data_IF_140194430262
#
_entry.id   IF_140194430262
#
_cell.length_a   1.000
_cell.length_b   1.000
_cell.length_c   1.000
_cell.angle_alpha   90.00
_cell.angle_beta   90.00
_cell.angle_gamma   90.00
#
_symmetry.space_group_name_H-M   'P 1'
#
loop_
_entity.id
_entity.type
_entity.pdbx_description
1 polymer ?
#
# COMPACT_ATOMS: atom_id res chain seq x y z
N UNK A 1 9.58 0.82 -16.49
CA UNK A 1 8.49 1.73 -16.95
C UNK A 1 8.56 2.96 -17.06
N UNK A 2 7.74 3.53 -18.11
CA UNK A 2 7.77 4.88 -18.34
C UNK A 2 7.06 6.08 -17.75
N UNK A 3 7.66 6.08 -16.54
CA UNK A 3 6.83 6.78 -15.22
C UNK A 3 7.54 8.18 -15.64
N UNK A 4 6.34 9.12 -15.55
CA UNK A 4 7.02 10.48 -15.66
C UNK A 4 7.91 11.20 -14.13
N UNK A 5 9.13 11.94 -13.96
CA UNK A 5 9.55 11.85 -13.25
C UNK A 5 8.98 13.07 -12.03
N UNK A 6 7.99 13.69 -13.18
CA UNK A 6 7.54 15.36 -12.06
C UNK A 6 6.07 14.51 -11.20
N UNK A 7 5.59 13.36 -11.75
CA UNK A 7 4.43 13.13 -11.35
C UNK A 7 4.53 12.12 -10.24
N UNK A 8 3.41 12.24 -9.18
CA UNK A 8 3.16 11.33 -8.61
C UNK A 8 2.49 10.19 -8.50
N UNK A 9 3.37 8.97 -7.91
CA UNK A 9 2.89 7.75 -7.71
C UNK A 9 2.24 7.02 -7.01
N UNK A 10 1.17 6.70 -6.96
CA UNK A 10 -0.25 6.18 -6.56
C UNK A 10 -0.32 4.19 -6.68
N UNK A 11 0.63 3.70 -5.99
CA UNK A 11 0.95 2.09 -5.68
C UNK A 11 -0.65 1.31 -5.47
N UNK A 12 -1.71 0.59 -5.99
CA UNK A 12 -2.71 -0.01 -5.81
C UNK A 12 -2.31 -1.66 -5.63
N UNK A 13 -2.43 -1.78 -4.46
CA UNK A 13 -2.44 -3.93 -4.43
C UNK A 13 -3.78 -4.25 -3.64
N UNK A 14 -4.15 -5.12 -5.00
CA UNK A 14 -5.51 -5.69 -5.25
C UNK A 14 -5.61 -7.31 -4.11
N UNK A 15 -4.25 -7.50 -3.59
CA UNK A 15 -4.20 -8.72 -3.59
C UNK A 15 -5.14 -9.54 -4.18
N UNK A 16 -5.01 -10.90 -3.89
CA UNK A 16 -4.80 -12.33 -4.52
C UNK A 16 -6.03 -12.45 -5.07
N UNK A 17 -7.09 -11.74 -3.87
CA UNK A 17 -8.49 -12.03 -3.85
C UNK A 17 -9.58 -11.26 -4.51
N UNK A 18 -8.36 -10.17 -5.13
CA UNK A 18 -9.33 -9.22 -5.66
C UNK A 18 -10.12 -8.05 -4.93
N UNK A 19 -9.69 -6.88 -4.80
CA UNK A 19 -11.02 -6.17 -4.66
C UNK A 19 -12.23 -5.94 -5.30
N UNK A 20 -13.73 -5.46 -4.87
CA UNK A 20 -15.37 -5.05 -5.34
C UNK A 20 -14.50 -4.58 -6.47
N UNK A 21 -15.69 -3.71 -6.83
CA UNK A 21 -15.22 -2.84 -8.74
C UNK A 21 -14.03 -2.36 -8.15
N UNK A 22 -12.87 -2.38 -8.50
CA UNK A 22 -11.47 -1.38 -8.33
C UNK A 22 -11.61 -0.68 -9.94
N UNK A 23 -12.00 -1.09 -10.83
CA UNK A 23 -12.21 -0.35 -12.38
C UNK A 23 -12.41 1.01 -12.37
N UNK A 24 -12.99 1.47 -11.70
CA UNK A 24 -12.92 3.30 -11.51
C UNK A 24 -12.27 3.47 -10.75
N UNK A 25 -11.22 3.13 -9.63
CA UNK A 25 -10.87 4.03 -8.97
C UNK A 25 -9.18 4.56 -9.62
N UNK A 26 -8.44 4.16 -10.34
CA UNK A 26 -7.66 4.28 -11.00
C UNK A 26 -7.92 6.26 -12.35
N UNK A 27 -9.05 5.94 -12.52
CA UNK A 27 -9.94 6.87 -13.14
C UNK A 27 -10.47 8.04 -12.04
N UNK A 28 -10.76 7.71 -11.01
CA UNK A 28 -10.85 8.89 -10.15
C UNK A 28 -9.67 9.59 -9.97
N UNK A 29 -8.89 8.89 -9.63
CA UNK A 29 -7.00 8.94 -8.98
C UNK A 29 -6.85 9.77 -10.36
N UNK A 30 -6.73 9.75 -11.33
CA UNK A 30 -6.03 10.48 -12.79
C UNK A 30 -7.20 11.67 -12.70
N UNK A 31 -8.30 11.75 -12.57
CA UNK A 31 -9.24 12.54 -12.84
C UNK A 31 -9.13 13.60 -11.81
N UNK A 32 -9.11 13.18 -10.26
CA UNK A 32 -8.14 13.59 -9.10
C UNK A 32 -7.66 15.23 -9.42
N UNK A 33 -6.42 14.52 -9.82
CA UNK A 33 -4.68 15.21 -9.85
C UNK A 33 -4.56 14.82 -11.61
N UNK A 34 -3.99 15.95 -11.54
CA UNK A 34 -3.57 15.60 -13.70
C UNK A 34 -2.09 14.94 -13.61
N UNK A 35 -1.38 15.39 -11.98
CA UNK A 35 -0.03 14.50 -12.13
C UNK A 35 0.44 13.38 -11.24
N UNK A 36 -0.74 12.93 -11.41
CA UNK A 36 -0.99 11.57 -10.54
C UNK A 36 -0.92 10.22 -11.90
N UNK A 37 0.14 8.97 -11.47
CA UNK A 37 0.05 7.93 -11.94
C UNK A 37 -0.24 7.11 -11.08
N UNK A 38 -1.23 5.71 -11.47
CA UNK A 38 -1.42 4.72 -11.05
C UNK A 38 -0.59 3.36 -11.67
N UNK A 39 -0.34 2.84 -10.26
CA UNK A 39 0.84 1.48 -10.54
C UNK A 39 -0.65 0.49 -9.99
N UNK A 40 -0.88 -0.41 -10.54
CA UNK A 40 -1.79 -1.61 -10.14
C UNK A 40 -0.97 -2.64 -9.99
N UNK A 41 -0.75 -3.24 -9.08
CA UNK A 41 -0.53 -5.12 -9.05
C UNK A 41 -1.48 -6.07 -8.57
N UNK A 42 -1.48 -6.49 -9.76
CA UNK A 42 -2.86 -7.40 -9.50
C UNK A 42 -2.56 -8.70 -9.22
N UNK A 43 -1.14 -9.05 -9.04
CA UNK A 43 -1.26 -10.50 -8.39
C UNK A 43 -1.22 -11.63 -9.73
N UNK A 44 -1.97 -12.69 -9.37
CA UNK A 44 -2.19 -13.76 -10.30
C UNK A 44 -3.56 -13.29 -10.74
N UNK A 45 -4.42 -12.07 -10.86
CA UNK A 45 -5.43 -11.88 -11.40
C UNK A 45 -5.34 -11.16 -12.69
N UNK A 46 -4.84 -12.00 -13.43
CA UNK A 46 -5.02 -12.12 -14.59
C UNK A 46 -6.60 -11.37 -16.19
N UNK A 47 -7.39 -11.23 -15.29
CA UNK A 47 -8.68 -10.87 -15.86
C UNK A 47 -8.62 -9.33 -15.38
N UNK A 48 -8.41 -9.16 -14.26
CA UNK A 48 -8.56 -7.63 -13.65
C UNK A 48 -7.26 -7.18 -14.58
N UNK A 49 -6.05 -7.10 -14.62
CA UNK A 49 -5.15 -6.72 -15.45
C UNK A 49 -5.14 -6.67 -17.02
N UNK A 50 -6.42 -7.59 -17.63
CA UNK A 50 -6.73 -7.22 -18.95
C UNK A 50 -7.39 -6.10 -19.31
N UNK A 51 -8.85 -6.30 -18.00
CA UNK A 51 -9.51 -5.15 -17.97
C UNK A 51 -9.09 -4.18 -17.62
N UNK A 52 -8.02 -3.68 -16.56
CA UNK A 52 -7.38 -2.67 -16.50
C UNK A 52 -6.59 -1.56 -17.39
N UNK A 53 -6.07 -3.06 -18.64
CA UNK A 53 -5.10 -2.77 -19.42
C UNK A 53 -5.68 -2.27 -20.79
N UNK A 54 -7.27 -2.50 -21.16
CA UNK A 54 -7.85 -2.52 -22.05
C UNK A 54 -8.59 -1.12 -21.71
N UNK A 55 -9.19 -0.44 -20.74
CA UNK A 55 -10.02 0.64 -19.90
C UNK A 55 -8.78 1.55 -20.12
N UNK A 56 -7.34 1.32 -20.09
CA UNK A 56 -6.68 2.52 -19.70
C UNK A 56 -5.14 2.41 -20.40
N UNK A 57 -5.34 1.40 -21.01
CA UNK A 57 -3.28 1.36 -21.44
C UNK A 57 -2.96 2.16 -22.31
N UNK A 58 -3.87 2.94 -23.35
CA UNK A 58 -4.00 4.00 -23.92
C UNK A 58 -3.59 5.60 -23.14
N UNK A 59 -3.86 5.57 -21.87
CA UNK A 59 -3.49 6.85 -20.83
C UNK A 59 -2.67 7.14 -20.71
N UNK A 60 -1.21 6.08 -21.07
CA UNK A 60 -0.30 6.11 -20.18
C UNK A 60 0.08 6.53 -18.87
N UNK A 61 -0.96 6.61 -17.93
CA UNK A 61 -0.94 6.80 -16.42
C UNK A 61 -1.24 6.15 -15.80
N UNK A 62 -1.53 4.63 -16.32
CA UNK A 62 -2.50 3.66 -15.08
C UNK A 62 -1.57 2.41 -15.85
N UNK A 63 -0.81 1.58 -14.98
CA UNK A 63 0.00 0.85 -15.55
C UNK A 63 -0.22 -0.89 -14.80
N UNK A 64 -0.84 -1.32 -15.07
CA UNK A 64 -1.47 -2.98 -14.81
C UNK A 64 -0.34 -4.45 -14.54
N UNK A 65 0.23 -4.22 -13.70
CA UNK A 65 1.30 -5.01 -13.62
C UNK A 65 1.23 -6.78 -12.98
N UNK A 66 1.31 -7.49 -13.18
CA UNK A 66 0.93 -9.23 -12.73
C UNK A 66 1.77 -8.81 -11.32
N UNK A 67 1.12 -10.34 -11.35
CA UNK A 67 2.45 -11.00 -9.61
C UNK A 67 4.11 -10.37 -10.06
N UNK A 68 4.89 -9.98 -9.10
CA UNK A 68 6.34 -9.41 -9.16
C UNK A 68 6.12 -9.86 -7.70
N UNK A 69 8.01 -10.47 -7.88
CA UNK A 69 8.63 -10.93 -6.59
C UNK A 69 9.01 -9.22 -5.72
N UNK A 70 9.46 -7.98 -6.56
CA UNK A 70 10.01 -7.14 -6.82
C UNK A 70 8.84 -5.38 -5.85
N UNK A 71 7.63 -6.42 -5.07
CA UNK A 71 6.65 -5.50 -4.22
C UNK A 71 7.40 -4.28 -3.78
N UNK A 72 8.36 -4.88 -3.01
CA UNK A 72 9.59 -3.58 -2.08
C UNK A 72 9.88 -2.65 -3.16
N UNK A 73 10.40 -2.76 -4.31
CA UNK A 73 10.78 -1.64 -5.16
C UNK A 73 9.73 -0.87 -5.90
N UNK A 74 8.60 -1.06 -5.80
CA UNK A 74 7.15 -0.60 -6.12
C UNK A 74 6.50 0.03 -4.62
N UNK A 75 6.72 -0.60 -3.54
CA UNK A 75 6.59 0.61 -2.54
C UNK A 75 7.84 1.20 -2.17
N UNK A 76 8.91 1.26 -2.36
CA UNK A 76 10.12 2.37 -1.99
C UNK A 76 9.84 3.20 -2.76
N UNK A 77 9.00 3.22 -4.42
CA UNK A 77 8.84 3.84 -5.52
C UNK A 77 7.59 4.90 -5.16
N UNK A 78 6.72 4.71 -4.78
CA UNK A 78 5.76 5.37 -4.46
C UNK A 78 5.14 6.60 -3.73
N UNK A 79 4.35 7.18 -4.18
CA UNK A 79 3.99 8.61 -2.98
C UNK A 79 2.86 8.11 -1.94
N UNK A 80 1.95 7.72 -2.34
CA UNK A 80 0.78 6.92 -1.37
C UNK A 80 0.77 5.73 -2.04
N UNK A 81 0.28 4.39 -0.99
CA UNK A 81 -0.13 3.44 -1.75
C UNK A 81 -1.43 3.52 -0.50
N UNK A 82 -2.23 2.18 -1.72
CA UNK A 82 -3.62 2.07 -1.72
C UNK A 82 -3.74 0.68 -1.20
N UNK A 83 -3.71 0.04 -0.24
CA UNK A 83 -4.31 -1.47 -0.12
C UNK A 83 -5.17 -1.86 1.35
N UNK A 84 -5.69 -3.34 1.18
CA UNK A 84 -6.84 -3.97 1.99
C UNK A 84 -5.54 -4.13 3.14
N UNK A 85 -5.86 -3.96 4.52
CA UNK A 85 -5.12 -3.70 5.74
C UNK A 85 -4.63 -5.40 6.08
N UNK A 86 -4.21 -5.86 4.96
CA UNK A 86 -4.07 -7.23 5.21
C UNK A 86 -2.30 -7.15 5.97
N UNK A 87 -1.99 -8.03 7.05
CA UNK A 87 -1.02 -8.42 8.07
C UNK A 87 0.45 -7.58 7.63
N UNK A 88 0.92 -8.55 6.33
CA UNK A 88 2.11 -8.91 5.40
C UNK A 88 1.95 -7.44 4.89
N UNK A 89 1.30 -7.25 3.74
CA UNK A 89 1.33 -5.82 2.91
C UNK A 89 1.02 -4.51 3.87
N UNK A 90 1.00 -4.32 5.30
CA UNK A 90 0.70 -3.00 6.01
C UNK A 90 2.14 -2.73 6.77
N UNK A 91 2.36 -3.97 7.07
CA UNK A 91 3.77 -4.29 7.84
C UNK A 91 4.60 -3.85 7.05
N UNK A 92 5.04 -4.25 5.85
CA UNK A 92 5.81 -4.13 4.54
C UNK A 92 5.70 -2.28 4.15
N UNK A 93 5.02 -2.26 4.07
CA UNK A 93 4.66 -0.63 3.76
C UNK A 93 5.45 0.18 4.69
N UNK A 94 4.54 -0.01 6.37
CA UNK A 94 4.84 1.16 7.19
C UNK A 94 6.48 0.71 7.79
N UNK A 95 7.26 -0.51 7.19
CA UNK A 95 8.42 -0.73 7.16
C UNK A 95 9.47 0.23 6.52
N UNK A 96 8.76 0.32 5.10
CA UNK A 96 9.63 1.16 4.28
C UNK A 96 9.32 2.70 4.20
N UNK A 97 8.43 2.82 5.23
CA UNK A 97 7.95 4.44 5.54
C UNK A 97 6.98 5.18 4.41
N UNK A 98 6.07 3.79 3.62
CA UNK A 98 5.21 4.22 2.78
C UNK A 98 3.75 5.23 3.07
N UNK A 99 3.34 6.61 3.14
CA UNK A 99 2.10 6.76 3.34
C UNK A 99 1.14 5.52 2.96
N UNK A 100 0.52 5.06 3.65
CA UNK A 100 -0.85 3.93 3.66
C UNK A 100 -2.23 4.33 3.57
N UNK A 101 -3.06 4.33 2.84
CA UNK A 101 -4.47 4.10 2.64
C UNK A 101 -4.81 2.86 2.91
N UNK A 102 -5.79 2.67 3.97
CA UNK A 102 -6.52 1.47 3.93
C UNK A 102 -7.66 1.53 3.59
N UNK A 103 -7.87 0.44 2.32
CA UNK A 103 -9.38 0.78 1.93
C UNK A 103 -9.95 -0.73 2.32
N UNK A 104 -11.16 -0.81 2.05
CA UNK A 104 -12.55 -2.07 2.25
C UNK A 104 -12.06 -2.96 2.73
N UNK A 105 -12.13 -3.92 4.10
CA UNK A 105 -11.63 -4.54 5.06
C UNK A 105 -12.05 -5.90 4.98
N UNK A 106 -11.56 -6.63 4.56
CA UNK A 106 -12.39 -8.09 5.06
C UNK A 106 -12.62 -8.39 6.08
N UNK A 107 -13.94 -8.71 6.87
CA UNK A 107 -14.19 -8.80 7.79
C UNK A 107 -13.40 -9.98 9.03
N UNK A 108 -13.08 -9.30 10.05
CA UNK A 108 -12.12 -10.23 10.83
C UNK A 108 -10.64 -9.96 11.41
N UNK A 109 -9.70 -10.03 10.60
CA UNK A 109 -8.14 -9.99 11.10
C UNK A 109 -8.22 -8.82 10.44
N UNK A 110 -8.25 -8.61 9.38
CA UNK A 110 -7.80 -7.52 8.16
C UNK A 110 -9.02 -6.26 9.04
N UNK A 111 -10.20 -6.26 9.44
CA UNK A 111 -10.87 -5.09 10.57
C UNK A 111 -9.92 -4.84 11.75
N UNK A 112 -8.97 -5.86 12.77
CA UNK A 112 -8.32 -5.42 13.86
C UNK A 112 -7.42 -4.54 13.33
N UNK A 113 -6.45 -5.34 11.87
CA UNK A 113 -5.34 -4.14 11.36
C UNK A 113 -5.55 -2.65 11.04
N UNK A 114 -6.77 -2.73 10.30
CA UNK A 114 -7.23 -1.73 9.79
C UNK A 114 -7.32 -0.64 11.28
N UNK A 115 -7.92 -1.09 12.67
CA UNK A 115 -8.02 -0.66 13.60
C UNK A 115 -6.83 -0.06 14.10
N UNK A 116 -5.55 -0.90 14.33
CA UNK A 116 -4.71 -0.92 14.96
C UNK A 116 -3.71 -0.19 14.04
N UNK A 117 -3.09 0.21 12.71
CA UNK A 117 -2.60 0.76 12.39
C UNK A 117 -3.28 2.38 12.29
N UNK A 118 -4.85 2.73 11.87
CA UNK A 118 -5.12 3.76 12.26
C UNK A 118 -5.28 4.90 13.71
N UNK A 119 -5.42 3.79 14.96
CA UNK A 119 -5.14 4.09 16.28
C UNK A 119 -3.83 4.60 15.91
N UNK A 120 -2.71 4.38 15.62
CA UNK A 120 -1.32 4.54 15.64
C UNK A 120 -1.27 5.37 14.96
N UNK A 121 -1.70 5.61 14.04
CA UNK A 121 -1.71 7.15 13.01
C UNK A 121 -0.85 6.72 12.09
N UNK A 122 -0.65 5.16 11.80
CA UNK A 122 0.28 4.84 10.74
C UNK A 122 -0.52 4.33 9.20
N UNK A 123 -2.03 4.81 9.18
CA UNK A 123 -2.58 4.69 7.80
C UNK A 123 -3.65 5.80 8.13
N UNK A 124 -4.64 5.93 6.87
CA UNK A 124 -5.59 6.67 6.68
C UNK A 124 -6.56 5.21 6.63
N UNK A 125 -8.22 5.47 6.34
CA UNK A 125 -8.86 4.41 5.91
C UNK A 125 -10.10 5.39 5.41
N UNK A 126 -9.93 4.61 4.28
CA UNK A 126 -11.30 4.80 3.16
C UNK A 126 -11.96 4.29 2.41
N UNK A 127 -13.62 4.34 2.21
CA UNK A 127 -14.54 2.97 1.57
C UNK A 127 -15.33 3.45 0.87
N UNK A 128 -14.97 2.73 -0.47
CA UNK A 128 -15.23 3.45 -1.49
C UNK A 128 -14.67 3.95 -2.52
N UNK A 129 -14.77 3.88 -3.74
CA UNK A 129 -14.02 4.64 -4.69
C UNK A 129 -13.85 5.73 -4.74
N UNK A 130 -14.85 6.67 -3.97
CA UNK A 130 -14.74 8.09 -4.41
C UNK A 130 -13.89 8.56 -3.21
N UNK A 131 -13.85 8.46 -1.90
CA UNK A 131 -13.98 8.61 -0.53
C UNK A 131 -12.03 8.48 -0.96
N UNK A 132 -11.82 6.99 -1.30
CA UNK A 132 -10.86 6.38 -1.88
C UNK A 132 -9.90 7.22 -2.32
N UNK A 133 -9.96 8.25 -3.57
CA UNK A 133 -9.45 8.93 -4.45
C UNK A 133 -9.52 10.21 -3.58
N UNK A 134 -10.43 10.56 -2.93
CA UNK A 134 -10.15 11.86 -2.47
C UNK A 134 -9.45 12.09 -1.21
N UNK A 135 -9.54 10.81 -0.45
CA UNK A 135 -8.41 10.72 0.49
C UNK A 135 -6.66 10.50 -0.09
N UNK A 136 -6.77 9.57 -1.30
CA UNK A 136 -5.25 9.27 -1.85
C UNK A 136 -4.84 10.96 -1.97
N UNK A 137 -5.80 12.01 -2.97
CA UNK A 137 -5.64 13.18 -3.60
C UNK A 137 -5.13 14.07 -2.54
N UNK A 138 -5.61 14.47 -1.05
CA UNK A 138 -5.53 14.78 0.38
C UNK A 138 -4.39 14.55 0.82
N UNK A 139 -3.85 13.03 0.47
CA UNK A 139 -2.49 12.85 1.30
C UNK A 139 -1.70 12.96 0.44
N UNK A 140 -1.47 13.08 -0.32
CA UNK A 140 -0.19 13.36 -1.71
C UNK A 140 -0.13 14.71 -1.75
N UNK A 141 -0.42 15.67 -1.62
CA UNK A 141 -0.37 17.13 -1.19
C UNK A 141 -0.59 17.38 0.09
N UNK A 142 -0.50 16.99 1.21
CA UNK A 142 -0.27 17.24 2.47
C UNK A 142 0.86 16.83 3.49
N UNK A 143 1.93 17.47 2.86
CA UNK A 143 3.45 16.52 3.47
C UNK A 143 3.57 16.56 5.09
N UNK A 144 3.13 17.44 5.67
CA UNK A 144 3.02 17.39 7.19
C UNK A 144 2.31 16.34 7.83
N UNK A 145 1.09 15.59 6.90
CA UNK A 145 0.52 14.37 7.86
C UNK A 145 1.31 13.11 7.24
N UNK A 146 1.75 13.31 5.66
CA UNK A 146 2.72 12.07 5.49
C UNK A 146 3.86 12.27 6.03
N UNK A 147 4.37 13.14 6.63
CA UNK A 147 5.54 12.87 7.71
C UNK A 147 5.41 12.31 9.14
N UNK A 148 3.99 12.91 9.76
CA UNK A 148 3.65 12.31 11.09
C UNK A 148 3.06 10.91 10.77
N UNK A 149 2.41 10.87 9.37
CA UNK A 149 2.26 9.25 9.19
C UNK A 149 3.52 8.03 9.25
N UNK A 150 4.31 8.46 8.58
CA UNK A 150 5.87 7.68 8.54
C UNK A 150 6.27 8.16 10.11
N UNK A 151 6.73 9.19 10.84
CA UNK A 151 7.07 9.16 12.15
C UNK A 151 6.49 8.03 12.78
N UNK A 152 4.89 7.98 13.08
CA UNK A 152 4.66 7.08 13.47
C UNK A 152 4.94 5.50 13.20
N UNK A 153 4.79 5.05 11.85
CA UNK A 153 5.21 3.80 11.35
C UNK A 153 6.63 3.44 11.80
N UNK A 154 7.51 4.14 11.53
CA UNK A 154 9.04 4.23 12.18
C UNK A 154 9.33 3.72 13.59
N UNK A 155 8.20 4.71 14.38
CA UNK A 155 8.28 4.58 15.90
C UNK A 155 7.54 3.22 16.10
N UNK A 156 6.57 2.56 15.84
CA UNK A 156 5.65 1.00 15.97
C UNK A 156 5.74 0.42 15.24
N UNK A 157 6.32 0.13 14.31
CA UNK A 157 7.15 -1.08 13.24
C UNK A 157 8.38 -1.23 13.40
N UNK A 158 9.10 -2.21 13.74
CA UNK A 158 9.93 -2.83 13.64
C UNK A 158 10.77 -3.60 12.35
N UNK A 159 11.24 -2.60 11.67
CA UNK A 159 11.54 -3.01 10.30
C UNK A 159 12.66 -4.84 10.00
N UNK A 160 13.63 -4.56 11.56
CA UNK A 160 14.21 -5.77 11.81
C UNK A 160 13.83 -6.79 12.94
N UNK A 161 12.39 -7.01 13.03
CA UNK A 161 11.69 -7.51 13.83
C UNK A 161 11.84 -9.39 13.87
N UNK A 162 12.24 -9.83 12.38
CA UNK A 162 12.89 -11.01 12.15
C UNK A 162 13.91 -11.75 12.88
N UNK A 163 15.16 -10.73 12.64
CA UNK A 163 16.27 -10.80 12.88
C UNK A 163 16.50 -10.77 14.27
N UNK A 164 15.74 -9.49 15.53
CA UNK A 164 15.25 -9.64 16.36
C UNK A 164 15.05 -11.27 17.28
N UNK A 165 14.15 -11.04 16.73
CA UNK A 165 13.43 -12.64 17.16
C UNK A 165 14.45 -13.69 17.11
N UNK A 166 15.52 -14.52 16.03
CA UNK A 166 16.30 -15.01 16.08
C UNK A 166 17.54 -15.12 16.92
N UNK A 167 17.90 -13.64 16.94
CA UNK A 167 19.05 -13.23 17.81
C UNK A 167 18.34 -13.95 19.77
N UNK A 168 17.27 -13.19 19.75
CA UNK A 168 16.71 -13.59 20.94
C UNK A 168 16.49 -15.07 21.12
N UNK A 169 16.05 -16.04 20.09
CA UNK A 169 16.08 -17.63 20.40
C UNK A 169 17.04 -18.04 20.47
N UNK A 170 18.49 -17.55 20.04
CA UNK A 170 19.81 -18.09 19.90
C UNK A 170 20.48 -17.54 21.14
N UNK A 171 20.57 -16.57 21.51
CA UNK A 171 20.91 -16.31 23.07
C UNK A 171 20.36 -17.10 24.17
N UNK A 172 18.57 -17.64 24.26
CA UNK A 172 18.15 -18.82 25.05
C UNK A 172 18.80 -20.40 25.05
N UNK A 173 18.72 -20.25 23.61
CA UNK A 173 19.42 -21.30 23.64
C UNK A 173 21.47 -21.74 23.85
N UNK A 174 21.90 -20.91 23.98
CA UNK A 174 23.23 -20.80 23.92
C UNK A 174 22.87 -20.61 25.96
N UNK A 175 22.30 -20.10 26.61
CA UNK A 175 22.35 -20.07 28.34
C UNK A 175 22.28 -21.54 28.25
N UNK A 176 23.12 -21.38 28.79
CA UNK A 176 23.23 -23.38 29.80
C UNK A 176 22.15 -23.47 30.71
N UNK A 177 21.46 -23.87 30.89
CA UNK A 177 19.92 -24.16 32.09
C UNK A 177 20.34 -23.75 33.46
N UNK A 178 19.84 -23.24 34.12
CA UNK A 178 20.24 -22.87 35.65
C UNK A 178 19.24 -24.47 35.88
#
# INVERSE_FOLDING_TARGET
LNLSRSAYICLMMTGSMGFGDILPLPEKLCAAEADVQVIVLTGSNAEMRKRLAERYGSSGRVIALPFTDRVADYMAACDVMLSKPGGLTSTEAAALNVPLIHTDPIPGCETRNAAFFQEHGMSLRAVGTEEIAQTAASLLYNAPLQQAMIQAQAKTINAYAARDAIDLALERCSSPGV
#
